data_IF_873843022279
#
_entry.id   IF_873843022279
#
_cell.length_a   1.000
_cell.length_b   1.000
_cell.length_c   1.000
_cell.angle_alpha   90.00
_cell.angle_beta   90.00
_cell.angle_gamma   90.00
#
_symmetry.space_group_name_H-M   'P 1'
#
loop_
_entity.id
_entity.type
_entity.pdbx_description
1 polymer ?
#
# COMPACT_ATOMS: atom_id res chain seq x y z
N UNK A 1 15.46 -19.58 14.22
CA UNK A 1 15.49 -18.43 15.43
C UNK A 1 14.55 -17.32 14.45
N UNK A 2 13.45 -16.49 14.79
CA UNK A 2 13.62 -15.18 14.01
C UNK A 2 13.96 -14.21 13.93
N UNK A 3 15.06 -13.37 13.14
CA UNK A 3 16.26 -12.41 13.40
C UNK A 3 15.67 -11.07 12.72
N UNK A 4 14.93 -10.11 13.34
CA UNK A 4 14.79 -9.09 12.24
C UNK A 4 16.32 -8.54 11.54
N UNK A 5 16.23 -7.81 10.50
CA UNK A 5 17.14 -7.12 9.93
C UNK A 5 18.64 -7.78 9.90
N UNK A 6 18.52 -9.03 9.77
CA UNK A 6 19.81 -10.21 9.16
C UNK A 6 19.54 -10.46 7.69
N UNK A 7 20.53 -10.60 6.82
CA UNK A 7 20.39 -10.97 5.97
C UNK A 7 21.47 -12.27 5.16
N UNK A 8 21.07 -13.58 4.69
CA UNK A 8 21.82 -14.37 4.52
C UNK A 8 23.21 -14.22 4.38
N UNK A 9 24.13 -15.02 5.37
CA UNK A 9 25.30 -14.87 5.26
C UNK A 9 25.77 -14.05 6.61
N UNK A 10 25.11 -13.45 6.97
CA UNK A 10 25.07 -12.66 8.54
C UNK A 10 26.07 -13.38 9.59
N UNK A 11 27.15 -13.15 10.46
CA UNK A 11 26.78 -13.29 11.50
C UNK A 11 27.10 -12.81 12.46
N UNK A 12 25.66 -13.32 13.40
CA UNK A 12 25.61 -12.51 14.39
C UNK A 12 25.41 -12.49 15.81
N UNK A 13 25.53 -12.04 17.16
CA UNK A 13 24.89 -12.39 18.29
C UNK A 13 23.59 -11.94 18.50
N UNK A 14 23.19 -12.44 18.95
CA UNK A 14 21.45 -12.52 19.06
C UNK A 14 20.72 -12.68 20.64
N UNK A 15 20.32 -12.13 20.67
CA UNK A 15 19.16 -12.12 22.02
C UNK A 15 17.99 -12.58 21.96
N UNK A 16 17.83 -14.17 22.74
CA UNK A 16 16.32 -14.34 23.05
C UNK A 16 15.50 -13.47 23.01
N UNK A 17 14.12 -13.57 22.80
CA UNK A 17 13.51 -11.97 23.80
C UNK A 17 11.94 -13.38 23.45
N UNK A 18 12.08 -14.29 22.86
CA UNK A 18 10.64 -15.08 22.78
C UNK A 18 11.21 -16.82 22.02
N UNK A 19 10.49 -17.37 23.19
CA UNK A 19 10.85 -19.09 23.34
C UNK A 19 9.50 -19.33 22.94
N UNK A 20 9.09 -19.95 21.94
CA UNK A 20 7.74 -20.77 21.61
C UNK A 20 8.48 -22.62 21.01
N UNK A 21 7.22 -23.18 21.38
CA UNK A 21 7.83 -24.73 21.42
C UNK A 21 8.27 -24.99 20.13
N UNK A 22 7.95 -24.90 18.93
CA UNK A 22 7.93 -24.68 17.42
C UNK A 22 9.18 -23.43 16.92
N UNK A 23 9.44 -22.49 17.39
CA UNK A 23 10.10 -21.46 17.14
C UNK A 23 10.37 -20.37 18.20
N UNK A 24 11.58 -19.76 17.66
CA UNK A 24 12.71 -18.80 18.66
C UNK A 24 12.48 -17.52 18.14
N UNK A 25 12.50 -16.58 18.93
CA UNK A 25 12.34 -14.90 18.12
C UNK A 25 13.66 -14.06 18.92
N UNK A 26 14.33 -12.99 18.24
CA UNK A 26 15.79 -12.66 18.68
C UNK A 26 15.84 -11.06 17.98
N UNK A 27 16.54 -10.34 18.47
CA UNK A 27 16.87 -9.61 17.95
C UNK A 27 18.50 -9.29 18.27
N UNK A 28 19.47 -8.92 16.94
CA UNK A 28 20.69 -8.37 16.77
C UNK A 28 21.12 -7.56 17.74
N UNK A 29 22.21 -8.20 19.00
CA UNK A 29 22.94 -7.44 19.41
C UNK A 29 24.52 -6.82 19.40
N UNK A 30 24.88 -7.80 18.13
CA UNK A 30 26.16 -7.58 17.68
C UNK A 30 26.21 -8.07 16.36
N UNK A 31 26.70 -7.67 14.90
CA UNK A 31 26.87 -8.21 13.96
C UNK A 31 28.60 -8.44 14.08
N UNK A 32 28.68 -9.88 14.42
CA UNK A 32 30.58 -10.06 14.05
C UNK A 32 31.04 -10.03 12.17
N UNK A 33 30.17 -10.68 11.79
CA UNK A 33 30.23 -10.17 10.26
C UNK A 33 28.95 -9.99 9.42
N UNK A 34 29.33 -9.06 8.46
CA UNK A 34 27.98 -8.70 7.44
C UNK A 34 28.90 -9.26 6.23
N UNK A 35 27.36 -10.10 5.96
CA UNK A 35 27.34 -10.70 4.32
C UNK A 35 27.69 -9.76 3.28
N UNK A 36 28.20 -10.23 2.35
CA UNK A 36 28.70 -9.42 1.13
C UNK A 36 27.46 -9.28 0.33
N UNK A 37 26.50 -9.87 0.54
CA UNK A 37 25.39 -9.82 -0.38
C UNK A 37 24.55 -8.33 0.14
N UNK A 38 24.57 -8.22 1.41
CA UNK A 38 24.66 -6.38 1.56
C UNK A 38 24.29 -5.26 0.95
N UNK A 39 23.56 -4.96 0.30
CA UNK A 39 23.34 -3.31 -0.06
C UNK A 39 23.48 -2.24 0.53
N UNK A 40 23.65 -0.79 0.05
CA UNK A 40 23.23 0.48 0.73
C UNK A 40 21.81 0.67 0.99
N UNK A 41 20.82 0.59 1.80
CA UNK A 41 19.91 1.33 1.56
C UNK A 41 19.54 2.56 1.01
N UNK A 42 18.87 2.90 -0.16
CA UNK A 42 18.56 3.77 -0.58
C UNK A 42 17.65 5.10 0.10
N UNK A 43 16.89 4.09 1.24
CA UNK A 43 15.89 5.45 1.87
C UNK A 43 17.00 5.56 2.88
N UNK A 44 16.87 6.80 3.38
CA UNK A 44 17.12 7.49 4.72
C UNK A 44 16.43 6.96 6.09
N UNK A 45 14.89 6.39 5.50
CA UNK A 45 13.95 5.95 6.59
C UNK A 45 14.25 4.14 6.99
N UNK A 46 14.91 3.48 6.03
CA UNK A 46 15.33 2.13 6.37
C UNK A 46 15.67 1.81 7.80
N UNK A 47 14.62 0.93 8.10
CA UNK A 47 15.72 0.37 9.26
C UNK A 47 14.71 0.27 10.65
N UNK A 48 13.84 1.94 10.24
CA UNK A 48 13.26 2.31 11.49
C UNK A 48 11.28 2.57 10.85
N UNK A 49 11.76 3.20 9.47
CA UNK A 49 9.95 2.58 8.81
C UNK A 49 9.65 1.58 8.74
N UNK A 50 8.32 1.01 8.99
CA UNK A 50 7.78 -0.03 8.88
C UNK A 50 7.38 -0.17 7.45
N UNK A 51 7.45 0.62 6.62
CA UNK A 51 7.01 0.02 4.88
C UNK A 51 8.06 -1.05 4.28
N UNK A 52 9.23 -0.55 4.49
CA UNK A 52 9.99 -1.67 3.79
C UNK A 52 11.04 -2.63 4.44
N UNK A 53 11.55 -3.22 4.21
CA UNK A 53 11.80 -4.56 4.35
C UNK A 53 13.25 -5.05 4.41
N UNK A 54 13.65 -4.26 2.97
CA UNK A 54 14.57 -5.82 2.48
C UNK A 54 15.55 -5.08 1.08
N UNK A 55 15.33 -3.21 1.44
CA UNK A 55 16.11 -2.90 0.84
C UNK A 55 17.68 -2.26 1.11
N UNK A 56 18.26 -3.77 2.04
CA UNK A 56 19.71 -3.96 2.31
C UNK A 56 19.72 -5.14 1.55
N UNK A 57 19.83 -5.77 0.68
CA UNK A 57 19.14 -6.76 -0.08
C UNK A 57 19.22 -6.37 -1.62
N UNK A 58 20.00 -6.62 -2.52
CA UNK A 58 19.80 -6.12 -4.23
C UNK A 58 18.77 -7.22 -4.54
N UNK A 59 17.97 -6.29 -5.51
CA UNK A 59 17.08 -6.91 -5.67
C UNK A 59 16.95 -8.57 -6.32
N UNK A 60 17.48 -8.33 -7.47
CA UNK A 60 18.36 -10.44 -7.88
C UNK A 60 17.77 -11.07 -6.80
N UNK A 61 18.95 -10.93 -5.49
CA UNK A 61 18.65 -12.06 -4.97
C UNK A 61 17.54 -12.02 -3.97
N UNK A 62 16.73 -10.54 -3.66
CA UNK A 62 15.13 -10.59 -3.42
C UNK A 62 14.56 -11.50 -4.26
N UNK A 63 14.32 -11.81 -5.10
CA UNK A 63 14.29 -12.51 -6.14
C UNK A 63 14.21 -14.03 -5.75
N UNK A 64 15.34 -14.47 -5.97
CA UNK A 64 16.30 -15.54 -5.36
C UNK A 64 15.77 -16.27 -4.17
N UNK A 65 15.85 -15.11 -3.34
CA UNK A 65 15.29 -15.38 -2.02
C UNK A 65 13.51 -16.29 -2.05
N UNK A 66 12.80 -15.52 -2.45
CA UNK A 66 11.35 -15.31 -2.33
C UNK A 66 11.31 -17.02 -3.59
N UNK A 67 11.54 -16.87 -4.69
CA UNK A 67 11.57 -17.97 -4.95
C UNK A 67 11.82 -19.66 -4.16
N UNK A 68 12.95 -19.55 -3.63
CA UNK A 68 13.53 -20.25 -3.04
C UNK A 68 12.40 -20.91 -1.62
N UNK A 69 11.62 -19.50 -0.91
CA UNK A 69 10.81 -19.52 0.23
C UNK A 69 9.62 -20.66 -0.44
N UNK A 70 8.70 -20.33 -1.82
CA UNK A 70 7.96 -20.59 -2.04
C UNK A 70 7.78 -22.18 -2.89
N UNK A 71 9.44 -22.38 -3.09
CA UNK A 71 9.75 -24.21 -3.63
C UNK A 71 9.62 -24.55 -2.42
N UNK A 72 10.34 -24.43 -0.86
CA UNK A 72 10.46 -24.85 0.03
C UNK A 72 9.23 -24.98 0.25
N UNK A 73 8.37 -24.33 1.01
CA UNK A 73 7.02 -23.99 1.21
C UNK A 73 6.15 -25.34 0.92
N UNK A 74 6.44 -25.15 -0.41
CA UNK A 74 5.59 -26.40 -1.57
C UNK A 74 5.97 -27.71 -1.47
N UNK A 75 7.33 -27.96 -1.44
CA UNK A 75 7.82 -29.33 -0.80
C UNK A 75 7.41 -29.87 -0.01
N UNK A 76 7.99 -28.99 1.51
CA UNK A 76 8.65 -29.46 2.84
C UNK A 76 6.98 -29.07 3.30
N UNK A 77 6.27 -28.32 3.24
CA UNK A 77 4.87 -28.06 4.01
C UNK A 77 3.62 -28.47 3.19
N UNK A 78 3.77 -28.17 2.02
CA UNK A 78 2.63 -28.89 0.96
C UNK A 78 3.37 -29.98 0.62
N UNK A 79 4.27 -30.83 0.97
CA UNK A 79 4.27 -32.29 0.52
C UNK A 79 4.42 -32.84 -0.95
N UNK A 80 4.45 -31.86 -2.02
CA UNK A 80 3.38 -31.60 -3.22
C UNK A 80 5.42 -32.22 -4.22
N UNK A 81 5.10 -33.14 -4.78
CA UNK A 81 6.40 -33.22 -5.96
C UNK A 81 5.40 -32.56 -7.47
N UNK A 82 6.74 -31.57 -7.51
CA UNK A 82 6.67 -30.45 -8.35
C UNK A 82 7.52 -30.56 -9.66
N UNK A 83 7.02 -30.00 -10.40
CA UNK A 83 7.71 -30.07 -11.90
C UNK A 83 8.66 -29.03 -12.15
N UNK A 84 9.48 -28.58 -12.62
CA UNK A 84 10.13 -27.31 -12.64
C UNK A 84 10.39 -26.39 -12.54
N UNK A 85 10.21 -25.60 -12.08
CA UNK A 85 9.62 -24.73 -11.79
C UNK A 85 10.16 -23.47 -12.20
N UNK A 86 9.62 -22.54 -12.81
CA UNK A 86 9.91 -21.43 -13.86
C UNK A 86 10.62 -20.25 -12.81
N UNK A 87 11.44 -19.64 -13.65
CA UNK A 87 12.06 -18.42 -13.12
C UNK A 87 11.12 -17.50 -12.15
N UNK A 88 11.42 -16.56 -11.63
CA UNK A 88 10.31 -15.61 -10.95
C UNK A 88 10.29 -14.39 -12.01
N UNK A 89 9.19 -13.67 -11.85
CA UNK A 89 8.96 -12.52 -12.94
C UNK A 89 9.08 -11.62 -12.01
N UNK A 90 10.57 -10.76 -11.80
CA UNK A 90 10.43 -9.50 -11.28
C UNK A 90 9.81 -8.36 -12.07
N UNK A 91 9.80 -7.64 -10.68
CA UNK A 91 9.53 -6.22 -11.25
C UNK A 91 10.35 -5.13 -12.15
N UNK A 92 10.22 -4.70 -13.11
CA UNK A 92 11.20 -3.45 -13.94
C UNK A 92 11.66 -2.18 -13.17
N UNK A 93 10.25 -1.91 -11.87
CA UNK A 93 10.60 -0.62 -11.37
C UNK A 93 10.51 -1.20 -9.88
N UNK A 94 11.53 -1.41 -9.13
CA UNK A 94 11.49 -1.38 -7.81
C UNK A 94 11.46 -0.15 -6.65
N UNK A 95 11.51 1.15 -7.71
CA UNK A 95 10.98 2.03 -6.99
C UNK A 95 9.79 3.19 -7.66
N UNK A 96 9.13 3.78 -6.67
CA UNK A 96 7.82 4.62 -7.24
C UNK A 96 7.08 3.47 -8.38
N UNK A 97 7.07 2.20 -7.36
CA UNK A 97 5.82 1.62 -8.03
C UNK A 97 4.48 1.59 -7.55
N UNK A 98 4.43 2.00 -6.12
CA UNK A 98 2.83 1.75 -5.67
C UNK A 98 2.09 2.98 -5.92
N UNK A 99 1.28 2.53 -6.29
CA UNK A 99 -0.60 3.38 -6.62
C UNK A 99 -1.15 3.91 -5.29
N UNK A 100 -0.55 3.18 -4.38
CA UNK A 100 -1.65 3.87 -2.69
C UNK A 100 -0.36 3.77 -1.45
N UNK A 101 -0.56 4.92 -0.52
CA UNK A 101 -0.16 5.16 0.36
C UNK A 101 -0.97 5.48 1.53
N UNK A 102 -0.91 4.84 2.88
CA UNK A 102 -1.54 5.61 3.73
C UNK A 102 -0.78 6.17 4.86
N UNK A 103 -0.81 7.56 5.41
CA UNK A 103 0.15 7.91 6.41
C UNK A 103 -0.81 8.09 7.64
N UNK A 104 -0.06 8.34 8.74
CA UNK A 104 -0.74 8.75 9.77
C UNK A 104 -0.32 9.83 10.54
N UNK A 105 -1.46 10.92 10.97
CA UNK A 105 -1.19 11.95 11.63
C UNK A 105 -0.54 12.02 13.26
N UNK A 106 0.14 12.28 13.69
CA UNK A 106 0.73 11.92 15.04
C UNK A 106 0.75 13.37 16.08
N UNK A 107 0.98 13.97 17.03
CA UNK A 107 1.03 15.38 17.66
C UNK A 107 2.62 15.37 17.85
N UNK A 108 3.13 13.68 18.32
CA UNK A 108 4.59 13.85 18.53
C UNK A 108 5.20 12.37 17.16
N UNK A 109 6.02 13.16 17.20
CA UNK A 109 6.87 12.01 15.94
C UNK A 109 7.77 11.11 16.91
N UNK A 110 8.05 9.46 16.12
CA UNK A 110 8.88 8.98 17.05
C UNK A 110 10.23 9.58 16.45
N UNK A 111 10.93 9.71 17.57
CA UNK A 111 12.89 9.59 17.94
C UNK A 111 13.42 8.88 17.48
N UNK A 112 14.33 8.52 16.58
CA UNK A 112 15.55 7.56 16.65
C UNK A 112 16.39 7.59 17.93
N UNK A 113 17.39 6.16 18.04
CA UNK A 113 17.95 6.64 18.94
C UNK A 113 19.14 7.72 18.45
N UNK A 114 19.88 7.45 17.86
CA UNK A 114 20.33 8.41 17.12
C UNK A 114 19.75 10.10 17.57
N UNK A 115 18.83 10.79 17.14
CA UNK A 115 18.45 11.48 17.56
C UNK A 115 18.63 11.81 19.41
N UNK A 116 17.80 11.14 19.81
CA UNK A 116 17.63 10.59 21.64
C UNK A 116 19.14 11.15 22.05
N UNK A 117 20.38 10.59 21.56
CA UNK A 117 21.73 10.35 21.81
C UNK A 117 22.46 12.22 21.56
N UNK A 118 22.15 12.37 20.37
CA UNK A 118 22.91 13.62 19.87
C UNK A 118 21.76 14.62 20.45
N UNK A 119 20.67 14.68 21.02
CA UNK A 119 19.92 15.82 21.86
C UNK A 119 18.99 15.31 22.69
N UNK A 120 19.55 15.08 24.02
CA UNK A 120 18.23 14.32 24.64
C UNK A 120 17.01 15.50 25.08
N UNK A 121 17.31 16.85 24.79
CA UNK A 121 16.21 17.72 24.87
C UNK A 121 15.50 18.00 23.82
N UNK A 122 15.73 17.07 23.00
CA UNK A 122 15.03 17.04 21.82
C UNK A 122 12.98 16.77 22.03
N UNK A 123 12.20 17.67 21.48
CA UNK A 123 10.53 17.56 21.62
C UNK A 123 10.60 17.42 20.38
N UNK A 124 9.49 16.11 20.44
CA UNK A 124 8.92 15.52 19.32
C UNK A 124 8.13 16.24 18.95
N UNK A 125 7.99 16.98 17.55
CA UNK A 125 7.20 17.97 16.77
C UNK A 125 6.05 16.64 16.28
N UNK A 126 4.43 17.74 15.91
CA UNK A 126 3.63 16.88 15.25
C UNK A 126 4.69 16.25 13.76
N UNK A 127 3.69 15.38 13.25
CA UNK A 127 4.39 14.53 11.84
C UNK A 127 3.09 13.52 11.10
N UNK A 128 3.26 13.17 9.87
CA UNK A 128 2.33 12.82 9.19
C UNK A 128 3.14 11.80 8.38
N UNK A 129 3.40 10.51 8.71
CA UNK A 129 4.20 9.78 8.05
C UNK A 129 3.44 7.77 8.60
N UNK A 130 4.47 7.12 8.54
CA UNK A 130 4.44 5.59 8.71
C UNK A 130 4.61 5.36 10.57
N UNK A 131 4.26 4.18 10.70
CA UNK A 131 4.02 3.59 12.12
C UNK A 131 5.62 2.87 12.37
N UNK A 132 5.86 2.65 13.70
CA UNK A 132 6.97 2.15 13.62
C UNK A 132 6.84 0.35 13.82
N UNK A 133 7.49 -0.65 13.08
CA UNK A 133 6.74 -1.84 13.09
C UNK A 133 6.46 -2.23 14.66
N UNK A 134 5.45 -2.48 14.68
CA UNK A 134 4.92 -3.31 15.84
C UNK A 134 3.86 -2.42 17.23
N UNK A 135 4.24 -0.93 16.71
CA UNK A 135 3.91 0.34 17.57
C UNK A 135 2.81 0.61 17.19
N UNK A 136 1.41 0.24 17.51
CA UNK A 136 0.08 1.20 16.97
C UNK A 136 -0.08 2.49 17.12
N UNK A 137 0.86 3.49 18.12
CA UNK A 137 0.48 5.03 18.31
C UNK A 137 2.31 5.65 18.16
N UNK A 138 3.19 4.90 17.38
CA UNK A 138 4.05 5.38 17.13
C UNK A 138 4.10 5.82 15.70
N UNK A 139 4.53 7.29 15.07
CA UNK A 139 4.99 7.78 13.99
C UNK A 139 6.00 8.21 13.63
N UNK A 140 6.64 7.64 12.76
CA UNK A 140 8.07 7.98 11.97
C UNK A 140 7.54 9.50 11.44
N UNK A 141 8.84 10.41 11.52
CA UNK A 141 8.17 11.80 10.36
C UNK A 141 8.81 11.43 8.82
N UNK A 142 8.37 11.47 7.97
CA UNK A 142 8.85 10.86 6.54
C UNK A 142 8.96 12.03 5.60
N UNK A 143 10.37 12.23 5.41
CA UNK A 143 10.83 13.20 4.55
C UNK A 143 10.32 12.79 3.06
N UNK A 144 10.94 11.81 2.81
CA UNK A 144 10.41 11.36 0.99
C UNK A 144 10.15 9.83 1.34
N UNK A 145 9.07 9.22 0.84
CA UNK A 145 8.85 8.02 0.55
C UNK A 145 9.29 7.55 -0.99
N UNK A 146 9.99 6.41 -1.17
CA UNK A 146 10.60 6.38 -2.44
C UNK A 146 9.48 4.77 -3.11
N UNK A 147 8.34 4.94 -2.23
CA UNK A 147 7.46 3.92 -2.99
C UNK A 147 6.46 3.89 -4.00
N UNK A 148 5.71 5.31 -3.59
CA UNK A 148 4.67 6.16 -4.61
C UNK A 148 5.08 7.41 -5.29
N UNK A 149 5.31 7.66 -6.62
CA UNK A 149 5.66 9.03 -7.36
C UNK A 149 5.12 10.00 -7.04
N UNK A 150 5.66 10.57 -7.58
CA UNK A 150 4.98 12.83 -7.32
C UNK A 150 4.01 12.64 -7.44
N UNK A 151 3.23 13.11 -7.33
CA UNK A 151 2.99 14.14 -6.19
C UNK A 151 2.68 13.82 -5.00
N UNK A 152 2.72 12.81 -4.33
CA UNK A 152 2.62 12.00 -3.12
C UNK A 152 3.13 12.83 -2.52
N UNK A 153 4.68 12.49 -2.02
CA UNK A 153 5.33 13.10 -1.21
C UNK A 153 4.85 15.05 -1.08
N UNK A 154 5.31 15.79 -2.20
CA UNK A 154 4.63 16.97 -2.29
C UNK A 154 3.40 17.71 -1.40
N UNK A 155 2.80 16.23 -1.53
CA UNK A 155 1.08 16.44 -1.29
C UNK A 155 0.65 16.32 0.30
N UNK A 156 1.93 15.35 0.62
CA UNK A 156 1.89 14.86 1.94
C UNK A 156 2.39 15.92 3.12
N UNK A 157 3.82 16.32 2.60
CA UNK A 157 4.48 17.50 3.32
C UNK A 157 4.06 18.58 3.17
N UNK A 158 2.81 19.43 2.50
CA UNK A 158 2.50 20.23 2.47
C UNK A 158 1.14 19.99 3.12
N UNK A 159 0.65 19.10 2.90
CA UNK A 159 -0.57 18.73 3.88
C UNK A 159 -0.25 18.80 5.63
N UNK A 160 0.63 18.75 5.98
CA UNK A 160 1.66 18.53 7.06
C UNK A 160 1.78 20.00 7.48
N UNK A 161 2.46 20.84 6.64
CA UNK A 161 2.83 22.38 6.66
C UNK A 161 1.34 23.17 6.69
N UNK A 162 0.80 23.04 6.04
CA UNK A 162 -0.99 24.13 6.08
C UNK A 162 -1.39 23.45 7.74
N UNK A 163 -1.65 22.33 8.35
CA UNK A 163 -1.93 21.72 9.37
C UNK A 163 -1.80 22.51 10.35
N UNK A 164 -0.27 22.36 10.45
CA UNK A 164 0.65 23.33 11.61
C UNK A 164 1.10 24.52 11.51
N UNK A 165 0.58 25.07 10.58
CA UNK A 165 0.51 27.23 10.53
C UNK A 165 -0.78 27.05 10.81
N UNK A 166 -1.89 26.44 10.30
CA UNK A 166 -3.33 26.78 10.58
C UNK A 166 -3.91 26.44 12.29
N UNK A 167 -2.61 25.32 12.81
CA UNK A 167 -3.53 24.79 13.88
C UNK A 167 -3.92 24.10 14.32
N UNK A 168 -4.09 23.02 13.08
CA UNK A 168 -4.68 21.61 12.95
C UNK A 168 -4.40 21.02 14.03
N UNK A 169 -5.02 20.24 15.22
CA UNK A 169 -4.41 19.59 15.97
C UNK A 169 -4.83 17.79 15.90
N UNK A 170 -3.15 17.42 15.47
CA UNK A 170 -3.32 15.91 15.26
C UNK A 170 -3.95 15.00 16.03
N UNK A 171 -4.05 13.79 15.79
CA UNK A 171 -4.83 13.28 16.57
C UNK A 171 -3.75 12.12 17.09
N UNK A 172 -3.89 12.25 18.50
CA UNK A 172 -3.08 10.93 19.94
C UNK A 172 -4.33 10.07 19.87
N UNK A 173 -3.93 8.77 19.42
CA UNK A 173 -4.17 7.66 19.16
C UNK A 173 -4.13 6.56 21.26
N UNK A 174 -3.71 7.19 21.58
CA UNK A 174 -3.75 6.99 23.44
C UNK A 174 -4.98 7.82 23.94
N UNK A 175 -4.88 8.68 24.02
CA UNK A 175 -5.88 10.21 24.35
C UNK A 175 -6.72 10.00 23.73
N UNK A 176 -7.08 9.32 22.51
CA UNK A 176 -8.12 10.20 21.27
C UNK A 176 -8.73 11.45 21.26
N UNK A 177 -7.90 12.22 21.31
CA UNK A 177 -8.00 13.47 20.69
C UNK A 177 -7.46 13.87 20.15
N UNK A 178 -7.93 15.52 18.93
CA UNK A 178 -7.22 15.66 17.87
C UNK A 178 -7.77 15.41 16.78
N UNK A 179 -7.92 15.74 15.82
CA UNK A 179 -8.61 16.45 14.67
C UNK A 179 -8.14 15.85 13.58
N UNK A 180 -6.78 15.28 13.25
CA UNK A 180 -6.17 15.05 11.93
C UNK A 180 -5.95 13.39 12.16
N UNK A 181 -5.94 12.78 11.19
CA UNK A 181 -6.38 11.03 11.73
C UNK A 181 -5.23 10.34 10.40
N UNK A 182 -5.80 10.52 9.70
CA UNK A 182 -5.02 10.06 8.15
C UNK A 182 -4.97 10.28 6.97
N UNK A 183 -4.34 10.01 6.20
CA UNK A 183 -4.17 10.70 4.72
C UNK A 183 -3.96 9.27 3.84
N UNK A 184 -4.51 9.21 2.84
CA UNK A 184 -4.77 8.62 1.77
C UNK A 184 -4.44 9.15 0.73
N UNK A 185 -3.34 8.59 -0.02
CA UNK A 185 -3.18 8.98 -1.54
C UNK A 185 -3.25 8.06 -2.34
N UNK A 186 -3.80 8.10 -3.41
CA UNK A 186 -4.23 7.19 -4.81
C UNK A 186 -3.63 7.47 -6.11
N UNK A 187 -2.65 7.22 -6.98
CA UNK A 187 -2.54 7.46 -8.13
C UNK A 187 -2.76 6.54 -8.98
N UNK A 188 -2.71 6.72 -10.23
CA UNK A 188 -3.32 5.79 -11.33
C UNK A 188 -2.06 5.84 -12.43
N UNK A 189 -2.29 4.76 -13.03
CA UNK A 189 -1.58 5.24 -14.71
C UNK A 189 -1.98 6.02 -15.84
N UNK A 190 -3.24 6.65 -15.49
CA UNK A 190 -3.84 7.71 -16.35
C UNK A 190 -3.65 8.85 -15.27
N UNK A 191 -2.97 9.43 -14.40
CA UNK A 191 -1.86 10.44 -14.08
C UNK A 191 -2.97 10.96 -12.97
N UNK A 192 -4.36 10.31 -12.92
CA UNK A 192 -5.19 10.91 -11.89
C UNK A 192 -4.67 10.74 -10.42
N UNK A 193 -5.10 11.79 -9.65
CA UNK A 193 -4.86 11.64 -8.20
C UNK A 193 -6.16 11.42 -7.64
N UNK A 194 -6.21 10.59 -6.43
CA UNK A 194 -7.11 10.58 -5.32
C UNK A 194 -6.75 10.98 -3.98
N UNK A 195 -6.91 12.08 -3.24
CA UNK A 195 -6.47 12.32 -1.85
C UNK A 195 -7.66 11.75 -0.91
N UNK A 196 -7.17 11.35 0.07
CA UNK A 196 -8.92 10.90 1.12
C UNK A 196 -8.10 11.19 2.69
N UNK A 197 -8.25 12.37 2.87
CA UNK A 197 -8.34 12.84 4.62
C UNK A 197 -9.32 12.40 5.35
N UNK A 198 -8.77 12.03 6.53
CA UNK A 198 -9.47 11.08 7.48
C UNK A 198 -9.50 12.18 8.76
N UNK A 199 -10.67 12.87 9.25
CA UNK A 199 -10.79 13.59 10.66
C UNK A 199 -11.38 12.81 11.69
N UNK A 200 -10.96 13.64 12.72
CA UNK A 200 -11.63 12.70 13.97
C UNK A 200 -13.12 13.67 13.97
N UNK A 201 -13.86 13.94 13.98
CA UNK A 201 -15.06 14.57 13.63
C UNK A 201 -15.48 16.08 12.47
N UNK A 202 -16.57 16.45 12.23
CA UNK A 202 -17.13 17.11 11.49
C UNK A 202 -16.91 18.47 11.54
N UNK A 203 -15.73 19.04 11.57
CA UNK A 203 -14.80 20.76 11.45
C UNK A 203 -14.95 20.80 10.00
N UNK A 204 -16.17 21.06 9.47
CA UNK A 204 -16.62 21.70 8.26
C UNK A 204 -15.76 22.81 7.27
N UNK A 205 -15.48 23.97 8.38
CA UNK A 205 -13.96 25.13 8.21
C UNK A 205 -13.33 24.32 7.54
N UNK A 206 -12.57 23.67 8.72
CA UNK A 206 -11.62 23.03 8.59
C UNK A 206 -10.74 21.91 7.70
N UNK A 207 -12.04 21.29 7.02
CA UNK A 207 -12.38 20.48 6.21
C UNK A 207 -11.91 21.61 4.77
N UNK A 208 -13.10 21.93 4.54
CA UNK A 208 -13.07 22.96 3.42
C UNK A 208 -11.54 23.51 2.98
N UNK A 209 -10.96 24.30 4.14
CA UNK A 209 -9.98 25.17 3.82
C UNK A 209 -8.55 24.37 3.68
N UNK A 210 -8.76 23.20 4.18
CA UNK A 210 -7.21 22.06 3.71
C UNK A 210 -7.73 22.00 2.32
N UNK A 211 -8.87 20.89 1.89
CA UNK A 211 -9.40 20.82 0.66
C UNK A 211 -9.34 21.59 -0.40
N UNK A 212 -9.40 22.60 -0.27
CA UNK A 212 -9.49 23.99 -1.38
C UNK A 212 -7.94 24.29 -1.60
N UNK A 213 -7.24 24.23 -0.79
CA UNK A 213 -5.83 24.69 -0.56
C UNK A 213 -4.91 23.64 -1.36
N UNK A 214 -5.43 22.21 -0.75
CA UNK A 214 -4.53 21.08 -1.75
C UNK A 214 -4.79 21.25 -3.25
N UNK A 215 -6.09 21.08 -3.48
CA UNK A 215 -6.62 21.14 -4.85
C UNK A 215 -6.59 22.55 -5.70
N UNK A 216 -5.88 23.93 -4.98
CA UNK A 216 -5.61 24.89 -5.81
C UNK A 216 -4.01 24.49 -6.34
N UNK A 217 -3.34 23.92 -4.82
CA UNK A 217 -1.78 23.97 -5.57
C UNK A 217 -1.36 22.70 -6.16
N UNK A 218 -1.98 21.80 -6.13
CA UNK A 218 -1.62 20.08 -6.57
C UNK A 218 -3.14 20.25 -7.67
N UNK A 219 -3.20 20.57 -8.93
CA UNK A 219 -4.20 20.44 -9.69
C UNK A 219 -4.08 18.86 -10.56
N UNK A 220 -3.37 18.21 -9.93
CA UNK A 220 -3.17 16.94 -10.34
C UNK A 220 -4.03 16.11 -9.46
N UNK A 221 -4.55 16.51 -8.74
CA UNK A 221 -6.18 15.91 -7.92
C UNK A 221 -7.20 15.81 -8.29
N UNK A 222 -7.49 15.02 -8.60
CA UNK A 222 -8.78 15.13 -9.70
C UNK A 222 -10.29 14.64 -9.02
N UNK A 223 -9.51 13.97 -6.99
CA UNK A 223 -10.69 13.40 -6.50
C UNK A 223 -10.25 13.94 -5.23
N UNK A 224 -10.58 14.57 -4.22
CA UNK A 224 -10.40 15.68 -2.96
C UNK A 224 -11.64 14.73 -2.27
N UNK A 225 -11.21 13.97 -1.21
CA UNK A 225 -12.26 13.01 -0.59
C UNK A 225 -12.13 13.15 1.30
N UNK A 226 -13.21 12.91 1.93
CA UNK A 226 -13.36 13.15 2.93
C UNK A 226 -14.19 11.96 3.85
N UNK A 227 -13.03 11.74 5.05
CA UNK A 227 -13.88 10.80 6.25
C UNK A 227 -14.31 11.31 7.37
N UNK A 228 -15.24 11.09 8.28
CA UNK A 228 -15.46 10.92 9.60
C UNK A 228 -15.25 9.68 10.13
N UNK A 229 -13.89 9.76 11.03
CA UNK A 229 -13.92 8.44 12.23
C UNK A 229 -13.60 8.72 13.11
N UNK A 230 -15.21 8.78 14.00
CA UNK A 230 -15.29 8.96 15.36
C UNK A 230 -14.51 7.64 16.64
N UNK A 231 -14.22 6.65 15.57
CA UNK A 231 -13.81 5.61 16.43
C UNK A 231 -12.55 5.36 16.71
N UNK A 232 -12.32 4.83 18.24
CA UNK A 232 -10.72 4.61 18.84
C UNK A 232 -9.69 3.82 17.76
N UNK A 233 -10.22 3.13 16.65
CA UNK A 233 -9.65 2.48 15.47
C UNK A 233 -9.14 3.41 14.34
N UNK A 234 -8.21 3.21 13.63
CA UNK A 234 -8.00 3.19 12.21
C UNK A 234 -8.95 2.36 10.65
N UNK A 235 -9.76 1.90 10.81
CA UNK A 235 -10.38 1.00 10.00
C UNK A 235 -11.52 2.04 9.38
N UNK A 236 -11.31 1.83 7.94
CA UNK A 236 -11.52 2.80 7.20
C UNK A 236 -13.29 2.34 6.32
N UNK A 237 -13.33 0.60 5.99
CA UNK A 237 -14.29 0.39 5.46
C UNK A 237 -15.56 0.40 5.82
N UNK A 238 -16.32 0.95 6.68
CA UNK A 238 -17.44 1.29 7.47
C UNK A 238 -17.84 2.85 7.36
N UNK A 239 -16.37 3.54 6.87
CA UNK A 239 -17.21 4.72 6.97
C UNK A 239 -17.47 5.63 5.74
N UNK A 240 -18.07 6.54 5.41
CA UNK A 240 -18.66 7.22 3.99
C UNK A 240 -17.61 7.93 3.84
N UNK A 241 -17.38 7.75 2.49
CA UNK A 241 -16.89 8.57 1.60
C UNK A 241 -17.57 9.83 1.21
N UNK A 242 -16.95 11.33 1.59
CA UNK A 242 -17.92 12.18 1.66
C UNK A 242 -16.56 13.01 0.19
N UNK A 243 -17.25 12.86 -1.18
CA UNK A 243 -16.43 13.40 -1.81
C UNK A 243 -16.51 14.86 -1.74
N UNK A 244 -15.84 15.76 -1.65
CA UNK A 244 -15.70 16.95 -1.53
C UNK A 244 -15.05 18.01 -3.27
N UNK A 245 -14.39 17.49 -3.61
CA UNK A 245 -13.81 17.72 -5.07
C UNK A 245 -13.85 16.63 -6.51
N UNK A 246 -14.06 16.47 -7.67
CA UNK A 246 -14.13 15.94 -7.95
C UNK A 246 -15.40 14.58 -8.71
N UNK A 247 -14.97 13.22 -9.01
CA UNK A 247 -15.66 12.05 -9.11
C UNK A 247 -15.71 11.57 -7.88
N UNK A 248 -14.96 11.14 -7.21
CA UNK A 248 -14.81 10.42 -5.80
C UNK A 248 -14.04 9.37 -6.29
N UNK A 249 -13.87 8.76 -7.24
CA UNK A 249 -13.05 8.19 -7.80
C UNK A 249 -11.69 8.42 -9.08
N UNK A 250 -10.69 7.15 -9.05
CA UNK A 250 -10.02 7.48 -10.08
C UNK A 250 -9.89 6.23 -11.41
N UNK A 251 -9.44 6.35 -12.41
CA UNK A 251 -9.28 5.60 -13.26
C UNK A 251 -8.08 4.69 -13.43
N UNK A 252 -7.73 3.42 -13.67
CA UNK A 252 -7.10 2.65 -13.82
C UNK A 252 -7.08 1.90 -15.51
N UNK A 253 -5.95 1.92 -16.04
CA UNK A 253 -6.36 1.05 -17.26
C UNK A 253 -5.18 0.26 -17.81
N UNK A 254 -5.70 -0.98 -18.17
CA UNK A 254 -4.98 -2.43 -18.80
C UNK A 254 -5.30 -2.96 -19.90
N UNK A 255 -4.59 -2.82 -20.55
CA UNK A 255 -4.75 -3.42 -22.11
C UNK A 255 -5.78 -2.96 -22.66
N UNK A 256 -6.16 -1.04 -22.81
CA UNK A 256 -7.33 -0.37 -23.22
C UNK A 256 -8.79 -0.54 -22.11
N UNK A 257 -8.84 -1.81 -21.41
CA UNK A 257 -9.57 -1.86 -20.35
C UNK A 257 -9.45 -0.50 -19.47
N UNK A 258 -10.55 0.01 -18.96
CA UNK A 258 -10.75 0.99 -18.22
C UNK A 258 -11.53 0.77 -16.52
N UNK A 259 -11.01 0.58 -15.31
CA UNK A 259 -11.12 0.51 -14.49
C UNK A 259 -11.56 1.30 -13.40
N UNK A 260 -12.97 1.93 -12.81
CA UNK A 260 -13.12 2.30 -11.75
C UNK A 260 -12.43 2.19 -10.51
N UNK A 261 -11.94 2.97 -9.78
CA UNK A 261 -10.72 2.71 -8.49
C UNK A 261 -11.93 3.51 -7.38
N UNK A 262 -12.58 3.40 -6.71
CA UNK A 262 -13.37 4.07 -5.97
C UNK A 262 -11.95 4.24 -4.08
N UNK A 263 -12.57 5.17 -3.42
CA UNK A 263 -11.82 5.24 -2.07
C UNK A 263 -11.31 3.87 -1.43
N UNK A 264 -12.68 3.11 -1.25
CA UNK A 264 -12.54 1.69 -0.35
C UNK A 264 -12.16 0.59 -1.11
N UNK A 265 -11.96 1.11 -2.79
CA UNK A 265 -12.18 -0.46 -3.70
C UNK A 265 -10.41 -0.81 -3.16
N UNK A 266 -10.49 -2.07 -3.74
CA UNK A 266 -9.33 -2.99 -3.35
C UNK A 266 -9.10 -2.82 -5.10
N UNK A 267 -7.46 -2.63 -5.00
CA UNK A 267 -6.71 -2.81 -6.34
C UNK A 267 -5.42 -2.97 -6.32
N UNK A 268 -4.52 -3.99 -6.69
CA UNK A 268 -2.96 -4.30 -6.59
C UNK A 268 -2.28 -2.90 -6.60
N UNK A 269 -1.79 -2.86 -5.34
CA UNK A 269 -1.04 -1.41 -4.89
C UNK A 269 0.63 -1.21 -6.27
N UNK A 270 0.89 -2.22 -7.06
CA UNK A 270 1.75 -2.33 -8.03
C UNK A 270 0.96 -2.55 -9.35
N UNK A 271 0.54 -1.51 -10.11
CA UNK A 271 -0.24 -1.72 -11.36
C UNK A 271 0.43 -2.10 -12.18
N UNK A 272 1.54 -2.30 -12.67
CA UNK A 272 2.62 -2.88 -13.67
C UNK A 272 2.68 -4.20 -13.22
N UNK A 273 3.10 -4.29 -12.07
CA UNK A 273 3.56 -5.89 -11.68
C UNK A 273 1.60 -6.53 -11.75
N UNK A 274 1.06 -6.29 -11.57
CA UNK A 274 -0.23 -6.71 -11.52
C UNK A 274 -0.82 -6.65 -12.94
N UNK A 275 -0.56 -6.58 -13.69
CA UNK A 275 -0.60 -6.34 -15.20
C UNK A 275 0.41 -7.85 -15.55
N UNK A 276 1.68 -7.67 -15.43
CA UNK A 276 2.62 -9.02 -15.47
C UNK A 276 1.46 -10.37 -14.85
N UNK A 277 0.94 -10.27 -13.68
CA UNK A 277 0.55 -11.31 -13.09
C UNK A 277 -0.61 -11.70 -13.64
N UNK A 278 -1.51 -10.94 -14.19
CA UNK A 278 -3.02 -10.60 -14.78
C UNK A 278 -2.60 -12.00 -15.97
N UNK A 279 -1.80 -11.32 -16.82
CA UNK A 279 -1.18 -11.32 -18.06
C UNK A 279 -1.02 -13.26 -17.92
N UNK A 280 0.14 -13.22 -16.97
CA UNK A 280 0.56 -14.96 -16.79
C UNK A 280 -0.23 -15.52 -16.49
N UNK A 281 -1.51 -15.27 -15.45
CA UNK A 281 -2.53 -15.77 -14.68
C UNK A 281 -3.43 -16.56 -16.54
N UNK A 282 -3.86 -15.90 -17.13
CA UNK A 282 -4.47 -15.79 -18.29
C UNK A 282 -4.04 -16.93 -19.61
N UNK A 283 -2.41 -16.20 -19.62
CA UNK A 283 -1.63 -17.29 -20.72
C UNK A 283 -1.60 -18.93 -20.00
N UNK A 284 -1.49 -18.98 -18.67
CA UNK A 284 -1.56 -20.36 -18.19
C UNK A 284 -2.73 -20.86 -18.18
N UNK A 285 -3.85 -19.90 -18.12
CA UNK A 285 -5.45 -20.52 -17.95
C UNK A 285 -5.97 -21.47 -19.19
N UNK A 286 -5.31 -20.74 -19.78
CA UNK A 286 -5.10 -21.60 -22.01
C UNK A 286 -6.85 -21.62 -22.01
N UNK A 287 -7.23 -20.69 -22.34
CA UNK A 287 -8.64 -20.40 -22.28
C UNK A 287 -9.30 -20.47 -23.66
N UNK A 288 -10.45 -20.98 -23.54
CA UNK A 288 -11.07 -21.14 -24.91
C UNK A 288 -12.30 -20.25 -25.32
N UNK A 289 -12.57 -20.17 -26.53
CA UNK A 289 -13.73 -19.43 -26.80
C UNK A 289 -15.18 -19.76 -26.36
N UNK A 290 -15.50 -21.09 -25.83
CA UNK A 290 -16.39 -22.32 -25.45
C UNK A 290 -16.04 -21.76 -23.88
N UNK A 291 -15.31 -21.89 -23.37
CA UNK A 291 -15.14 -22.17 -21.24
C UNK A 291 -15.76 -21.17 -21.14
N UNK A 292 -16.51 -21.49 -19.69
CA UNK A 292 -16.90 -20.53 -18.78
C UNK A 292 -15.84 -20.67 -17.64
N UNK A 293 -15.26 -19.49 -17.22
CA UNK A 293 -14.31 -18.69 -15.92
C UNK A 293 -15.51 -18.41 -15.07
N UNK A 294 -14.73 -18.89 -13.74
CA UNK A 294 -14.99 -18.67 -12.57
C UNK A 294 -13.65 -17.52 -11.88
N UNK A 295 -14.38 -16.54 -11.43
CA UNK A 295 -13.05 -15.65 -11.14
C UNK A 295 -13.89 -15.38 -9.09
N UNK A 296 -13.18 -16.32 -8.56
CA UNK A 296 -13.94 -16.21 -7.44
C UNK A 296 -13.20 -15.79 -6.36
N UNK A 297 -13.89 -14.22 -5.60
CA UNK A 297 -13.27 -13.50 -4.59
C UNK A 297 -12.63 -12.08 -5.92
N UNK A 298 -13.65 -11.88 -6.96
CA UNK A 298 -13.39 -11.41 -7.99
C UNK A 298 -13.04 -9.68 -7.41
N UNK A 299 -13.44 -9.37 -6.52
CA UNK A 299 -13.34 -7.59 -6.10
C UNK A 299 -14.05 -6.93 -7.02
N UNK A 300 -13.10 -6.26 -7.44
CA UNK A 300 -13.74 -4.94 -8.67
C UNK A 300 -14.06 -5.66 -9.96
N UNK A 301 -14.08 -6.91 -10.25
CA UNK A 301 -14.13 -7.33 -10.98
C UNK A 301 -12.82 -7.47 -12.10
N UNK A 302 -11.49 -7.70 -12.17
CA UNK A 302 -10.02 -6.33 -12.77
C UNK A 302 -9.83 -7.66 -13.53
N UNK A 303 -9.99 -9.27 -12.50
CA UNK A 303 -8.94 -10.32 -13.45
C UNK A 303 -10.62 -10.60 -14.34
N UNK A 304 -11.99 -10.65 -13.76
CA UNK A 304 -12.57 -11.21 -14.82
C UNK A 304 -12.96 -10.49 -15.68
N UNK A 305 -12.94 -9.30 -15.95
CA UNK A 305 -12.78 -8.07 -17.09
C UNK A 305 -11.62 -8.12 -17.89
N UNK A 306 -10.37 -8.24 -17.26
CA UNK A 306 -9.14 -8.85 -18.13
C UNK A 306 -9.48 -10.20 -19.04
N UNK A 307 -10.14 -11.23 -17.96
CA UNK A 307 -9.91 -12.40 -19.25
C UNK A 307 -11.14 -12.67 -19.91
N UNK A 308 -12.43 -11.70 -20.25
CA UNK A 308 -13.60 -12.12 -20.57
C UNK A 308 -13.30 -12.33 -21.81
N UNK A 309 -12.73 -11.13 -22.90
CA UNK A 309 -12.26 -11.34 -24.24
C UNK A 309 -11.84 -12.91 -24.60
N UNK A 310 -11.52 -13.66 -23.98
CA UNK A 310 -10.56 -14.93 -24.17
C UNK A 310 -11.71 -16.34 -23.73
N UNK A 311 -12.82 -16.08 -23.33
CA UNK A 311 -13.98 -17.07 -23.21
C UNK A 311 -15.15 -16.53 -23.34
N UNK A 312 -16.27 -17.62 -23.22
CA UNK A 312 -17.70 -17.54 -23.91
C UNK A 312 -18.43 -17.01 -22.42
N UNK A 313 -18.08 -16.86 -21.44
CA UNK A 313 -18.66 -16.25 -20.27
C UNK A 313 -17.68 -16.66 -18.61
N UNK A 314 -17.83 -15.08 -18.10
CA UNK A 314 -17.18 -14.90 -17.47
C UNK A 314 -18.49 -15.06 -15.95
N UNK A 315 -17.87 -15.79 -14.87
CA UNK A 315 -19.24 -15.42 -13.04
C UNK A 315 -17.84 -15.26 -11.93
N UNK A 316 -17.79 -13.86 -11.81
CA UNK A 316 -17.38 -13.37 -11.14
C UNK A 316 -18.01 -14.01 -9.85
N UNK A 317 -17.36 -14.24 -8.52
CA UNK A 317 -17.91 -14.38 -7.28
C UNK A 317 -17.63 -13.63 -6.02
N UNK A 318 -18.50 -12.92 -5.74
CA UNK A 318 -17.93 -11.77 -4.12
C UNK A 318 -18.56 -11.89 -3.35
N UNK A 319 -17.89 -11.35 -2.29
CA UNK A 319 -18.99 -11.42 -0.71
C UNK A 319 -19.36 -9.80 -0.53
N UNK A 320 -18.55 -8.86 -0.96
CA UNK A 320 -18.89 -7.31 -0.78
C UNK A 320 -19.77 -6.49 -1.18
N UNK A 321 -20.54 -6.32 -1.09
CA UNK A 321 -21.38 -5.63 -2.23
C UNK A 321 -21.17 -4.42 -2.27
N UNK A 322 -20.26 -3.50 -2.18
CA UNK A 322 -19.95 -2.64 -2.66
C UNK A 322 -18.92 -2.78 -3.85
N UNK A 323 -18.12 -3.94 -3.24
CA UNK A 323 -16.80 -4.39 -4.21
C UNK A 323 -17.81 -5.11 -5.57
N UNK A 324 -19.01 -6.08 -5.80
CA UNK A 324 -19.81 -6.20 -6.71
C UNK A 324 -20.42 -5.11 -7.36
N UNK A 325 -20.77 -3.61 -7.08
CA UNK A 325 -21.19 -2.87 -7.48
C UNK A 325 -20.27 -2.08 -8.37
N UNK A 326 -18.68 -1.89 -7.62
CA UNK A 326 -17.84 -1.25 -8.40
C UNK A 326 -17.37 -2.49 -9.80
N UNK A 327 -17.42 -3.85 -9.42
CA UNK A 327 -17.53 -4.62 -10.84
C UNK A 327 -18.36 -4.72 -11.91
N UNK A 328 -19.66 -4.85 -11.21
CA UNK A 328 -20.97 -4.48 -12.75
C UNK A 328 -20.51 -3.10 -13.31
N UNK A 329 -20.13 -2.01 -12.80
CA UNK A 329 -19.61 -0.80 -13.41
C UNK A 329 -18.65 -0.96 -13.79
N UNK A 330 -17.60 -1.50 -13.51
CA UNK A 330 -16.43 -1.94 -14.42
C UNK A 330 -16.41 -2.61 -16.10
N UNK A 331 -17.65 -3.72 -15.45
CA UNK A 331 -18.34 -4.79 -16.42
C UNK A 331 -19.05 -3.63 -17.66
N UNK A 332 -19.47 -2.99 -17.38
CA UNK A 332 -20.54 -2.10 -18.51
C UNK A 332 -19.56 -1.26 -18.66
N UNK A 333 -18.54 -0.80 -18.41
CA UNK A 333 -17.39 0.19 -19.07
C UNK A 333 -16.77 -0.41 -20.35
N UNK A 334 -16.85 -1.60 -20.21
CA UNK A 334 -15.66 -2.50 -21.34
C UNK A 334 -17.09 -2.94 -22.41
N UNK A 335 -18.21 -3.51 -22.37
CA UNK A 335 -19.18 -3.20 -23.17
C UNK A 335 -20.08 -2.48 -23.98
N UNK A 336 -19.92 -0.86 -23.23
CA UNK A 336 -20.80 0.15 -24.09
C UNK A 336 -20.12 0.46 -25.26
N UNK A 337 -19.61 -0.37 -25.90
CA UNK A 337 -18.88 0.22 -27.00
C UNK A 337 -19.65 -0.67 -28.08
N UNK A 338 -19.90 -2.11 -28.08
CA UNK A 338 -20.32 -2.66 -28.82
C UNK A 338 -22.20 -3.39 -28.81
N UNK A 339 -22.32 -2.67 -27.48
CA UNK A 339 -24.03 -2.62 -27.30
C UNK A 339 -25.19 -1.20 -28.04
N UNK A 340 -24.19 -0.60 -28.88
CA UNK A 340 -25.25 0.54 -29.16
C UNK A 340 -25.58 0.04 -30.73
N UNK A 341 -25.42 -1.38 -31.37
CA UNK A 341 -25.77 -1.36 -32.44
C UNK A 341 -27.00 -2.92 -33.08
N UNK A 342 -27.60 -3.32 -31.55
CA UNK A 342 -28.67 -3.83 -31.96
C UNK A 342 -30.26 -3.55 -31.14
#
# INVERSE_FOLDING_TARGET
>A
VFVPMTVPGDVVDVQIRTRRSRYMEGYVVRYVKLSDLRCKPFCAHFGVCGGCKWQNIPYDMQLKIKASQVEEQLRRIGHLELPEIRPILGSEQTEFYRNKLEFTFTPRRWLTTEEIASNWELEASPALGFHIPGMFDKVLDIEKCWLQPEPSNSIRLETKRFCIEHGYPFYNAREHTGLMRNMVIRTSSTGEVMVILVFAEDDRSRIAALSDHLCEKFPEITSMIHMINTKCNDALGDLDAITYRGNGYIYETMEGLKFKIGPKSFYQTNSRQAYVLYKTARELADLHPDDTLYDLYTGTGTIANFCASKCRKVVGIEYVPEAIEDARHNSCLLYTSDAADE
#
